data_IF_554594659156
#
_entry.id   IF_554594659156
#
_cell.length_a   1.000
_cell.length_b   1.000
_cell.length_c   1.000
_cell.angle_alpha   90.00
_cell.angle_beta   90.00
_cell.angle_gamma   90.00
#
_symmetry.space_group_name_H-M   'P 1'
#
loop_
_entity.id
_entity.type
_entity.pdbx_description
1 polymer ?
#
# COMPACT_ATOMS: atom_id res chain seq x y z
N UNK A 1 48.39 -49.75 14.59
CA UNK A 1 49.58 -48.70 15.18
C UNK A 1 48.65 -47.17 15.42
N UNK A 2 48.29 -47.05 16.79
CA UNK A 2 49.38 -46.65 17.82
C UNK A 2 49.49 -44.84 17.45
N UNK A 3 49.01 -43.98 18.44
CA UNK A 3 48.35 -44.08 19.76
C UNK A 3 47.76 -42.69 20.09
N UNK A 4 46.84 -42.67 20.68
CA UNK A 4 46.80 -42.41 22.27
C UNK A 4 47.98 -41.29 22.97
N UNK A 5 47.67 -40.46 23.62
CA UNK A 5 47.57 -39.58 24.57
C UNK A 5 46.61 -38.48 24.74
N UNK A 6 45.37 -38.21 25.68
CA UNK A 6 45.50 -37.84 26.87
C UNK A 6 46.27 -36.49 27.33
N UNK A 7 44.70 -36.04 27.64
CA UNK A 7 44.38 -35.49 29.44
C UNK A 7 45.28 -33.90 29.38
N UNK A 8 44.48 -32.71 29.55
CA UNK A 8 44.00 -32.23 30.80
C UNK A 8 42.53 -31.40 30.96
N UNK A 9 41.69 -31.78 31.74
CA UNK A 9 41.20 -30.77 32.51
C UNK A 9 41.47 -29.71 33.20
N UNK A 10 40.74 -28.41 33.15
CA UNK A 10 41.02 -27.69 34.51
C UNK A 10 39.30 -26.84 34.14
N UNK A 11 39.15 -27.38 35.62
CA UNK A 11 38.06 -26.73 35.84
C UNK A 11 38.67 -25.86 36.47
N UNK A 12 37.81 -24.41 36.79
CA UNK A 12 37.85 -22.85 36.74
C UNK A 12 36.39 -22.38 37.00
N UNK A 13 35.58 -22.62 38.30
CA UNK A 13 34.58 -22.05 38.88
C UNK A 13 35.12 -20.32 38.98
N UNK A 14 33.98 -19.35 38.89
CA UNK A 14 34.10 -18.26 39.81
C UNK A 14 33.33 -17.28 38.50
N UNK A 15 32.63 -16.48 38.89
CA UNK A 15 31.61 -15.96 40.29
C UNK A 15 30.51 -15.79 40.01
N UNK A 16 29.07 -15.48 40.44
CA UNK A 16 28.21 -15.10 41.09
C UNK A 16 28.24 -13.52 40.57
N UNK A 17 27.59 -13.05 39.68
CA UNK A 17 27.04 -11.07 40.12
C UNK A 17 25.83 -11.58 39.74
N UNK A 18 24.93 -12.22 40.67
CA UNK A 18 23.58 -11.59 40.82
C UNK A 18 23.42 -9.80 41.01
N UNK A 19 22.82 -8.94 39.92
CA UNK A 19 22.55 -7.26 40.12
C UNK A 19 21.07 -8.23 39.73
N UNK A 20 19.98 -8.40 41.24
CA UNK A 20 18.82 -7.34 41.70
C UNK A 20 18.72 -6.37 41.61
N UNK A 21 18.47 -5.21 40.43
CA UNK A 21 18.30 -4.24 40.80
C UNK A 21 16.80 -3.54 40.46
N UNK A 22 15.79 -4.37 41.47
CA UNK A 22 14.43 -4.35 41.92
C UNK A 22 14.38 -2.49 41.67
N UNK A 23 13.95 -1.81 41.28
CA UNK A 23 13.55 -0.60 40.83
C UNK A 23 12.23 -0.69 39.78
N UNK A 24 10.91 -0.50 40.30
CA UNK A 24 10.02 -0.16 39.74
C UNK A 24 9.80 0.64 38.67
N UNK A 25 10.01 0.48 37.14
CA UNK A 25 9.69 1.28 36.11
C UNK A 25 8.60 1.09 35.30
N UNK A 26 7.51 1.55 35.61
CA UNK A 26 7.05 0.62 34.49
C UNK A 26 7.09 1.10 33.26
N UNK A 27 7.86 0.50 32.42
CA UNK A 27 8.59 1.18 31.11
C UNK A 27 7.84 0.55 30.09
N UNK A 28 6.74 1.67 30.24
CA UNK A 28 5.47 1.39 29.10
C UNK A 28 6.50 0.62 27.21
N UNK A 29 6.66 -0.09 27.08
CA UNK A 29 6.20 -0.95 25.92
C UNK A 29 5.46 -0.63 25.27
N UNK A 30 5.85 0.90 24.54
CA UNK A 30 4.87 0.71 23.22
C UNK A 30 4.79 -0.47 22.49
N UNK A 31 3.95 -1.31 22.42
CA UNK A 31 3.64 -2.23 21.24
C UNK A 31 3.46 -1.32 19.87
N UNK A 32 4.10 -0.95 19.18
CA UNK A 32 4.03 -0.21 17.74
C UNK A 32 2.93 -1.21 17.07
N UNK A 33 2.54 -2.37 17.80
CA UNK A 33 1.93 -3.25 16.74
C UNK A 33 0.19 -3.27 17.67
N UNK A 34 0.07 -2.52 18.16
CA UNK A 34 -0.99 -2.74 19.21
C UNK A 34 -1.71 -1.99 17.77
N UNK A 35 -2.73 -2.67 17.10
CA UNK A 35 -4.15 -1.97 15.91
C UNK A 35 -4.69 -0.66 16.80
N UNK A 36 -4.37 0.40 17.23
CA UNK A 36 -5.14 1.48 17.26
C UNK A 36 -5.55 2.16 16.26
N UNK A 37 -7.06 2.99 15.98
CA UNK A 37 -7.65 3.40 15.29
C UNK A 37 -6.02 4.08 13.95
N UNK A 38 -6.55 4.24 12.92
CA UNK A 38 -5.47 4.58 12.01
C UNK A 38 -4.66 3.24 11.53
N UNK A 39 -4.01 2.44 12.46
CA UNK A 39 -3.33 1.24 11.83
C UNK A 39 -3.54 0.19 10.71
N UNK A 40 -2.71 -0.31 10.10
CA UNK A 40 -3.01 -2.03 9.13
C UNK A 40 -4.21 -2.74 9.66
N UNK A 41 -3.83 -3.09 10.63
CA UNK A 41 -4.83 -4.11 11.79
C UNK A 41 -6.36 -3.43 11.78
N UNK A 42 -6.66 -2.02 11.44
CA UNK A 42 -8.13 -1.25 11.61
C UNK A 42 -8.50 -1.36 10.01
N UNK A 43 -9.50 -2.64 9.88
CA UNK A 43 -9.70 -2.72 8.69
C UNK A 43 -10.93 -1.96 7.70
N UNK A 44 -11.20 -0.85 8.85
CA UNK A 44 -11.73 0.73 8.79
C UNK A 44 -10.83 1.67 8.52
N UNK A 45 -9.40 1.55 8.58
CA UNK A 45 -8.54 2.60 8.37
C UNK A 45 -7.59 3.18 6.63
N UNK A 46 -7.47 4.43 6.04
CA UNK A 46 -7.10 4.14 4.91
C UNK A 46 -5.90 3.10 4.60
N UNK A 47 -5.02 3.22 6.26
CA UNK A 47 -4.02 2.25 5.94
C UNK A 47 -4.43 0.96 5.52
N UNK A 48 -5.03 0.05 6.00
CA UNK A 48 -5.56 -1.02 5.50
C UNK A 48 -6.31 -1.27 4.29
N UNK A 49 -6.59 -0.02 3.58
CA UNK A 49 -7.61 0.40 2.25
C UNK A 49 -6.33 -0.23 1.22
N UNK A 50 -4.83 1.32 1.57
CA UNK A 50 -3.89 0.85 0.46
C UNK A 50 -2.79 -0.83 0.58
N UNK A 51 -2.78 -1.03 2.11
CA UNK A 51 -1.96 -2.31 2.00
C UNK A 51 -2.55 -3.48 1.92
N UNK A 52 -3.97 -4.00 1.89
CA UNK A 52 -4.46 -5.10 1.79
C UNK A 52 -5.88 -5.21 1.09
N UNK A 53 -6.25 -3.94 1.03
CA UNK A 53 -7.09 -3.83 -0.41
C UNK A 53 -6.54 -3.64 -1.80
N UNK A 54 -5.58 -2.90 -1.82
CA UNK A 54 -4.55 -1.79 -2.81
C UNK A 54 -5.34 -0.92 -3.21
N UNK A 55 -4.53 -0.10 -3.28
CA UNK A 55 -4.95 1.65 -4.00
C UNK A 55 -4.97 1.79 -5.59
N UNK A 56 -4.13 1.24 -6.06
CA UNK A 56 -3.60 1.47 -7.79
C UNK A 56 -3.75 0.21 -8.58
N UNK A 57 -4.15 0.31 -9.79
CA UNK A 57 -5.16 -0.55 -11.16
C UNK A 57 -3.89 0.01 -12.09
N UNK A 58 -3.24 -1.41 -12.49
CA UNK A 58 -2.33 -1.05 -14.12
C UNK A 58 -2.99 -0.91 -15.25
N UNK A 59 -2.54 -0.52 -16.21
CA UNK A 59 -3.44 -0.54 -17.42
C UNK A 59 -2.08 -0.73 -18.43
N UNK A 60 -2.58 -1.56 -19.67
CA UNK A 60 -1.71 -1.66 -20.66
C UNK A 60 -1.60 -0.47 -21.61
N UNK A 61 -0.31 -0.58 -22.53
CA UNK A 61 0.49 0.72 -23.13
C UNK A 61 -0.94 0.70 -24.19
N UNK A 62 -1.01 2.49 -24.17
CA UNK A 62 -1.93 3.47 -24.64
C UNK A 62 -3.55 2.64 -24.36
N UNK A 63 -3.54 1.95 -23.41
CA UNK A 63 -4.54 1.61 -23.12
C UNK A 63 -5.79 2.42 -21.52
N UNK A 64 -7.05 2.46 -21.88
CA UNK A 64 -7.82 2.93 -20.39
C UNK A 64 -8.75 1.47 -20.25
N UNK A 65 -8.93 0.42 -21.00
CA UNK A 65 -9.53 -0.36 -20.24
C UNK A 65 -8.91 -1.27 -19.29
N UNK A 66 -9.76 -1.75 -18.11
CA UNK A 66 -9.22 -2.47 -17.41
C UNK A 66 -9.49 -3.59 -17.96
N UNK A 67 -8.19 -4.59 -16.87
CA UNK A 67 -7.94 -5.97 -17.04
C UNK A 67 -8.72 -6.19 -16.03
N UNK A 68 -8.88 -8.05 -15.94
CA UNK A 68 -9.67 -8.95 -15.35
C UNK A 68 -8.97 -8.29 -13.67
N UNK A 69 -7.52 -8.45 -13.39
CA UNK A 69 -6.84 -8.15 -12.49
C UNK A 69 -7.71 -6.56 -11.78
N UNK A 70 -6.67 -5.90 -12.65
CA UNK A 70 -8.02 -4.46 -12.58
C UNK A 70 -9.14 -4.34 -11.74
N UNK A 71 -9.82 -5.39 -12.54
CA UNK A 71 -11.55 -5.26 -11.75
C UNK A 71 -11.57 -6.03 -11.02
N UNK A 72 -10.83 -7.11 -10.72
CA UNK A 72 -10.67 -7.85 -9.19
C UNK A 72 -10.26 -7.02 -8.12
N UNK A 73 -9.13 -5.72 -8.04
CA UNK A 73 -9.01 -5.19 -7.16
C UNK A 73 -10.22 -4.04 -6.68
N UNK A 74 -10.29 -3.24 -7.83
CA UNK A 74 -11.56 -2.17 -7.76
C UNK A 74 -13.16 -3.00 -7.21
N UNK A 75 -12.89 -4.12 -7.46
CA UNK A 75 -14.21 -4.98 -6.98
C UNK A 75 -13.69 -4.90 -5.51
N UNK A 76 -12.35 -5.06 -5.01
CA UNK A 76 -12.23 -5.26 -3.49
C UNK A 76 -12.50 -3.59 -2.49
N UNK A 77 -11.70 -2.31 -3.40
CA UNK A 77 -12.46 -1.21 -3.49
C UNK A 77 -13.40 -1.25 -3.23
N UNK A 78 -14.65 -1.39 -4.16
CA UNK A 78 -16.04 -1.14 -3.91
C UNK A 78 -16.50 -1.62 -2.94
N UNK A 79 -16.01 -2.88 -2.45
CA UNK A 79 -16.95 -3.58 -1.64
C UNK A 79 -15.99 -2.52 0.20
N UNK A 80 -15.04 -2.54 -0.13
CA UNK A 80 -14.61 -1.96 1.34
C UNK A 80 -15.43 -0.42 1.06
N UNK A 81 -15.30 0.34 -0.01
CA UNK A 81 -15.99 1.99 0.20
C UNK A 81 -17.32 1.60 0.34
N UNK A 82 -18.30 0.80 0.16
CA UNK A 82 -19.62 0.12 0.85
C UNK A 82 -19.75 0.25 2.25
N UNK A 83 -18.91 -0.70 2.65
CA UNK A 83 -18.99 -0.93 4.51
C UNK A 83 -18.28 0.41 4.90
N UNK A 84 -17.41 1.42 4.06
CA UNK A 84 -16.69 2.73 4.78
C UNK A 84 -17.47 3.96 4.47
N UNK A 85 -18.83 4.50 5.06
CA UNK A 85 -19.35 5.64 4.04
C UNK A 85 -19.05 6.62 4.65
N UNK A 86 -17.98 6.89 5.09
CA UNK A 86 -17.33 8.50 5.73
C UNK A 86 -15.83 8.45 5.05
N UNK A 87 -15.79 7.61 4.12
CA UNK A 87 -14.20 8.33 3.01
C UNK A 87 -15.49 8.54 1.82
N UNK A 88 -14.35 9.57 1.42
CA UNK A 88 -14.60 9.87 -0.31
C UNK A 88 -13.17 9.58 -0.82
N UNK A 89 -13.39 9.37 -2.13
CA UNK A 89 -12.24 9.19 -3.10
C UNK A 89 -11.74 10.33 -4.12
N UNK A 90 -10.82 9.99 -4.36
CA UNK A 90 -9.62 10.73 -5.78
C UNK A 90 -9.47 9.82 -6.21
N UNK A 91 -9.42 9.54 -7.69
CA UNK A 91 -9.06 8.06 -8.54
C UNK A 91 -8.04 9.51 -9.17
N UNK A 92 -6.77 9.37 -9.23
CA UNK A 92 -5.79 9.64 -9.92
C UNK A 92 -5.07 8.90 -10.82
N UNK A 93 -5.53 9.00 -12.48
CA UNK A 93 -4.91 8.82 -13.13
C UNK A 93 -3.48 9.26 -13.98
N UNK A 94 -2.70 8.14 -14.19
CA UNK A 94 -0.95 8.31 -14.76
C UNK A 94 -0.79 7.75 -16.24
N UNK A 95 0.07 8.02 -16.78
CA UNK A 95 0.66 7.56 -18.03
C UNK A 95 2.17 7.76 -17.84
N UNK A 96 2.68 7.11 -18.64
CA UNK A 96 4.14 6.69 -18.79
C UNK A 96 4.78 7.83 -19.32
N UNK A 97 5.69 8.09 -19.48
CA UNK A 97 6.59 9.01 -20.35
C UNK A 97 6.47 8.97 -21.85
N UNK A 98 6.21 7.99 -22.87
CA UNK A 98 5.97 7.94 -24.16
C UNK A 98 4.76 9.28 -24.47
N UNK A 99 4.88 10.13 -25.53
CA UNK A 99 3.99 10.66 -26.04
C UNK A 99 3.69 12.02 -25.70
N UNK A 100 3.11 12.74 -26.28
CA UNK A 100 3.17 14.38 -26.03
C UNK A 100 2.39 14.49 -24.36
N UNK A 101 2.49 16.01 -23.38
CA UNK A 101 2.04 16.08 -22.51
C UNK A 101 0.68 16.01 -22.54
N UNK A 102 -0.34 16.70 -23.59
CA UNK A 102 -1.40 16.02 -23.78
C UNK A 102 -2.37 15.43 -23.80
N UNK A 103 -1.69 14.35 -24.73
CA UNK A 103 -2.23 13.28 -25.16
C UNK A 103 -2.20 12.13 -23.83
N UNK A 104 -1.06 12.47 -22.98
CA UNK A 104 -0.76 11.70 -21.71
C UNK A 104 -1.94 12.27 -20.63
N UNK A 105 -2.01 13.38 -20.43
CA UNK A 105 -3.09 13.90 -19.30
C UNK A 105 -4.34 13.35 -20.24
N UNK A 106 -4.94 13.45 -21.39
CA UNK A 106 -6.20 12.47 -21.93
C UNK A 106 -6.09 11.46 -21.46
N UNK A 107 -5.11 10.66 -21.72
CA UNK A 107 -5.11 9.28 -21.89
C UNK A 107 -5.35 9.23 -19.89
N UNK A 108 -4.65 9.76 -18.71
CA UNK A 108 -4.85 9.70 -17.66
C UNK A 108 -5.90 9.96 -17.30
N UNK A 109 -6.90 10.94 -17.85
CA UNK A 109 -8.44 11.19 -17.52
C UNK A 109 -9.13 9.77 -17.94
N UNK A 110 -8.83 9.38 -18.81
CA UNK A 110 -9.63 8.01 -19.61
C UNK A 110 -9.33 6.83 -18.24
N UNK A 111 -8.56 6.57 -17.99
CA UNK A 111 -7.83 5.71 -17.05
C UNK A 111 -8.18 5.68 -15.84
N UNK A 112 -8.56 6.73 -15.24
CA UNK A 112 -9.48 7.52 -14.03
C UNK A 112 -10.71 7.44 -13.96
N UNK A 113 -11.50 7.53 -15.25
CA UNK A 113 -12.67 7.46 -15.17
C UNK A 113 -12.94 6.06 -15.86
N UNK A 114 -12.39 5.59 -16.50
CA UNK A 114 -12.65 3.70 -15.76
C UNK A 114 -12.72 3.25 -14.66
N UNK A 115 -11.67 3.27 -13.78
CA UNK A 115 -11.93 2.82 -12.72
C UNK A 115 -13.27 3.42 -11.65
N UNK A 116 -13.33 4.90 -11.98
CA UNK A 116 -14.47 5.32 -11.60
C UNK A 116 -15.71 4.93 -12.13
N UNK A 117 -16.35 4.95 -12.90
CA UNK A 117 -17.52 3.60 -13.97
C UNK A 117 -17.65 2.92 -13.31
N UNK A 118 -16.31 1.98 -13.24
CA UNK A 118 -15.85 0.37 -12.52
C UNK A 118 -16.61 0.74 -11.15
N UNK A 119 -16.45 1.73 -10.27
CA UNK A 119 -16.72 1.51 -8.55
C UNK A 119 -18.23 2.20 -8.18
N UNK A 120 -18.69 2.91 -9.23
CA UNK A 120 -19.84 3.58 -9.62
C UNK A 120 -20.85 2.12 -9.71
N UNK A 121 -20.92 1.04 -10.89
CA UNK A 121 -21.30 0.46 -11.18
C UNK A 121 -21.32 -1.08 -10.10
N UNK A 122 -20.63 -0.95 -9.09
CA UNK A 122 -20.27 -1.77 -8.25
C UNK A 122 -21.10 -1.20 -6.70
N UNK A 123 -21.95 0.12 -7.36
CA UNK A 123 -22.64 0.66 -6.08
C UNK A 123 -22.09 1.72 -5.43
N UNK A 124 -20.61 2.09 -5.49
CA UNK A 124 -20.89 3.36 -4.78
C UNK A 124 -20.99 4.82 -5.54
N UNK A 125 -21.68 5.57 -4.53
CA UNK A 125 -21.87 6.64 -4.92
C UNK A 125 -20.99 7.89 -5.55
N UNK A 126 -21.31 8.05 -6.67
CA UNK A 126 -20.66 8.51 -7.73
C UNK A 126 -20.32 10.08 -7.08
N UNK A 127 -20.65 11.16 -6.42
CA UNK A 127 -20.51 11.95 -5.33
C UNK A 127 -19.59 11.98 -4.82
N UNK A 128 -18.86 11.16 -4.36
CA UNK A 128 -18.11 10.32 -3.27
C UNK A 128 -16.37 10.28 -4.10
N UNK A 129 -17.03 10.21 -5.23
CA UNK A 129 -15.75 10.12 -6.32
C UNK A 129 -15.47 11.46 -7.33
N UNK A 130 -14.50 11.29 -7.02
CA UNK A 130 -13.23 12.65 -8.01
C UNK A 130 -12.51 11.94 -8.70
N UNK A 131 -12.19 12.63 -10.09
CA UNK A 131 -11.19 12.25 -10.68
C UNK A 131 -10.15 13.03 -11.56
N UNK A 132 -9.19 13.24 -10.99
CA UNK A 132 -7.90 13.86 -11.70
C UNK A 132 -6.43 13.01 -12.43
N UNK A 133 -6.52 13.75 -13.70
CA UNK A 133 -5.41 13.20 -14.23
C UNK A 133 -3.95 14.08 -14.01
N UNK A 134 -3.04 13.12 -14.03
CA UNK A 134 -1.75 14.08 -13.59
C UNK A 134 -1.20 13.89 -15.00
N UNK A 135 -1.23 12.64 -16.37
CA UNK A 135 -0.37 12.22 -16.96
C UNK A 135 0.44 11.59 -17.11
N UNK A 136 1.58 12.15 -17.91
CA UNK A 136 3.15 11.74 -17.07
C UNK A 136 3.78 12.53 -16.09
N UNK A 137 3.60 13.61 -15.11
CA UNK A 137 3.90 14.43 -14.82
C UNK A 137 4.15 13.89 -13.43
N UNK A 138 3.63 12.77 -12.86
CA UNK A 138 3.91 12.11 -11.75
C UNK A 138 4.85 10.79 -11.95
N UNK A 139 5.42 10.42 -12.47
CA UNK A 139 6.20 9.29 -12.29
C UNK A 139 6.16 8.64 -11.32
N UNK A 140 5.63 7.62 -10.75
CA UNK A 140 6.28 6.01 -9.74
C UNK A 140 7.72 5.83 -10.14
N UNK A 141 8.03 5.67 -11.29
CA UNK A 141 9.73 5.22 -11.47
C UNK A 141 10.08 6.02 -12.54
N UNK A 142 11.73 6.14 -12.69
CA UNK A 142 12.20 7.62 -13.40
C UNK A 142 13.36 6.48 -14.36
N UNK A 143 12.21 5.92 -15.33
CA UNK A 143 13.87 4.89 -16.67
C UNK A 143 12.99 4.76 -17.58
N UNK A 144 13.75 4.89 -18.69
CA UNK A 144 13.31 4.92 -20.08
C UNK A 144 13.04 3.09 -20.91
N UNK A 145 12.22 2.31 -20.02
CA UNK A 145 12.11 1.13 -20.06
C UNK A 145 10.92 0.80 -19.99
N UNK A 146 10.29 -1.20 -19.84
CA UNK A 146 9.21 -1.46 -19.96
C UNK A 146 8.96 -1.50 -18.32
N UNK A 147 9.77 -1.78 -17.66
CA UNK A 147 9.39 -1.91 -16.30
C UNK A 147 9.18 -0.97 -15.28
N UNK A 148 9.40 0.51 -15.60
CA UNK A 148 9.47 1.47 -15.14
C UNK A 148 7.87 2.26 -15.52
N UNK A 149 7.23 2.02 -17.25
CA UNK A 149 6.30 2.58 -17.92
C UNK A 149 5.32 1.89 -17.55
N UNK A 150 5.36 0.03 -16.84
CA UNK A 150 4.24 -0.66 -16.81
C UNK A 150 3.70 0.08 -15.41
N UNK A 151 5.03 0.59 -14.19
CA UNK A 151 4.26 0.87 -13.18
C UNK A 151 4.03 2.92 -13.34
N UNK A 152 4.14 3.34 -14.23
CA UNK A 152 3.48 4.42 -14.44
C UNK A 152 2.30 4.44 -15.28
N UNK A 153 1.83 3.27 -15.88
CA UNK A 153 0.49 3.34 -16.38
C UNK A 153 -0.56 3.15 -15.66
N UNK A 154 -0.85 3.56 -14.42
CA UNK A 154 -1.86 3.51 -13.60
C UNK A 154 -3.55 4.69 -13.00
N UNK A 155 -3.83 4.26 -12.23
CA UNK A 155 -4.72 5.00 -11.69
C UNK A 155 -4.74 4.78 -10.13
N UNK A 156 -4.98 5.87 -9.24
CA UNK A 156 -4.32 5.49 -7.72
C UNK A 156 -5.92 5.90 -7.04
N UNK A 157 -6.34 5.54 -6.11
CA UNK A 157 -7.08 5.74 -5.27
C UNK A 157 -6.79 6.19 -4.26
N UNK A 158 -7.02 7.54 -3.89
CA UNK A 158 -6.28 8.17 -2.62
C UNK A 158 -7.77 8.47 -1.86
N UNK A 159 -8.23 8.29 -0.98
CA UNK A 159 -8.77 8.08 0.39
C UNK A 159 -8.98 9.83 1.26
N UNK A 160 -10.07 10.02 1.09
CA UNK A 160 -9.85 11.10 2.02
C UNK A 160 -11.02 11.29 3.04
N UNK A 161 -11.09 11.80 4.06
CA UNK A 161 -12.37 11.24 4.90
C UNK A 161 -11.92 10.47 5.98
N UNK A 162 -12.60 10.01 6.45
CA UNK A 162 -12.44 8.91 8.14
C UNK A 162 -12.74 9.61 8.84
N UNK A 163 -13.50 8.98 10.34
CA UNK A 163 -13.73 9.91 11.42
C UNK A 163 -12.31 9.77 11.93
N UNK A 164 -11.24 10.44 12.29
CA UNK A 164 -10.38 10.55 13.12
C UNK A 164 -11.49 10.37 14.58
N UNK A 165 -11.71 9.30 15.05
CA UNK A 165 -12.32 9.42 16.60
C UNK A 165 -10.94 9.74 17.64
#
# INVERSE_FOLDING_TARGET
MSGLTKVILVVSALGLAACDNLTGGSGNSTDLNSGGAGSVADQTSAAYFQQEIGDRVLFVVNQSTLTPQAEGILLSQANWLLANTDYTATIEGHADEQGTREYNLALGARRANAAREYLVSRGVAGNRIKVLSYGKERPLEICSDESCYSQNRRAVTILTGGLTG
#
